data_IF_140553091773
#
_entry.id   IF_140553091773
#
_cell.length_a   1.000
_cell.length_b   1.000
_cell.length_c   1.000
_cell.angle_alpha   90.00
_cell.angle_beta   90.00
_cell.angle_gamma   90.00
#
_symmetry.space_group_name_H-M   'P 1'
#
loop_
_entity.id
_entity.type
_entity.pdbx_description
1 polymer ?
#
# COMPACT_ATOMS: atom_id res chain seq x y z
N UNK A 1 -29.24 3.96 -11.56
CA UNK A 1 -28.02 4.22 -10.40
C UNK A 1 -27.59 2.71 -10.08
N UNK A 2 -25.76 2.58 -9.53
CA UNK A 2 -25.10 1.20 -9.42
C UNK A 2 -25.20 2.04 -7.75
N UNK A 3 -25.55 1.10 -6.81
CA UNK A 3 -24.70 1.27 -5.38
C UNK A 3 -23.89 0.30 -5.43
N UNK A 4 -22.96 1.46 -4.42
CA UNK A 4 -21.45 0.87 -4.43
C UNK A 4 -21.25 0.84 -2.72
N UNK A 5 -21.07 -0.66 -2.44
CA UNK A 5 -21.01 -0.63 -0.62
C UNK A 5 -19.67 -0.35 -0.24
N UNK A 6 -19.48 0.27 0.52
CA UNK A 6 -17.99 0.63 1.64
C UNK A 6 -16.90 -0.54 1.75
N UNK A 7 -17.29 -1.88 0.87
CA UNK A 7 -15.88 -2.73 0.80
C UNK A 7 -15.53 -2.69 0.03
N UNK A 8 -16.36 -2.36 -1.34
CA UNK A 8 -15.50 -2.02 -2.97
C UNK A 8 -14.79 -1.33 -2.98
N UNK A 9 -15.33 0.03 -2.20
CA UNK A 9 -14.62 1.55 -2.56
C UNK A 9 -13.57 0.72 -1.55
N UNK A 10 -13.60 0.55 -0.39
CA UNK A 10 -12.00 0.16 0.50
C UNK A 10 -11.07 -1.01 -0.05
N UNK A 11 -11.54 -1.09 -1.53
CA UNK A 11 -10.97 -2.82 -1.52
C UNK A 11 -10.13 -1.49 -2.89
N UNK A 12 -11.04 -0.69 -3.47
CA UNK A 12 -10.10 0.45 -4.95
C UNK A 12 -9.09 1.21 -4.64
N UNK A 13 -9.39 1.66 -3.29
CA UNK A 13 -8.45 2.58 -2.95
C UNK A 13 -7.07 2.05 -2.06
N UNK A 14 -6.98 0.89 -1.88
CA UNK A 14 -5.90 0.14 -1.43
C UNK A 14 -5.54 0.00 -2.68
N UNK A 15 -6.43 -0.69 -3.52
CA UNK A 15 -5.11 -0.53 -5.10
C UNK A 15 -4.67 0.24 -5.39
N UNK A 16 -5.63 1.46 -5.47
CA UNK A 16 -4.96 2.58 -5.89
C UNK A 16 -3.86 2.98 -5.03
N UNK A 17 -3.74 3.09 -3.71
CA UNK A 17 -2.72 3.76 -3.19
C UNK A 17 -3.47 5.05 -2.97
N UNK A 18 -4.92 5.08 -2.22
CA UNK A 18 -5.13 5.98 -1.55
C UNK A 18 -5.35 6.10 -0.22
N UNK A 19 -4.60 6.90 0.68
CA UNK A 19 -4.18 6.47 2.13
C UNK A 19 -5.22 7.24 2.48
N UNK A 20 -5.95 6.16 3.76
CA UNK A 20 -7.19 6.94 4.41
C UNK A 20 -5.84 7.60 5.77
N UNK A 21 -6.56 8.85 6.08
CA UNK A 21 -6.15 10.07 7.74
C UNK A 21 -7.32 8.80 8.74
N UNK A 22 -5.79 8.53 9.41
CA UNK A 22 -6.05 7.62 10.96
C UNK A 22 -5.80 6.68 10.81
N UNK A 23 -5.94 5.68 9.44
CA UNK A 23 -5.34 4.73 9.60
C UNK A 23 -3.80 4.72 9.17
N UNK A 24 -4.03 4.86 7.72
CA UNK A 24 -2.94 4.96 6.77
C UNK A 24 -1.42 5.94 6.96
N UNK A 25 -1.95 7.35 8.00
CA UNK A 25 -1.17 8.52 8.04
C UNK A 25 -2.00 8.89 9.47
N UNK A 26 -1.25 9.61 10.56
CA UNK A 26 -1.95 10.62 11.30
C UNK A 26 -0.84 12.12 10.90
N UNK A 27 -1.86 13.21 12.15
CA UNK A 27 -0.61 14.33 12.26
C UNK A 27 0.56 14.12 12.71
N UNK A 28 0.70 13.05 13.16
CA UNK A 28 2.59 12.72 13.45
C UNK A 28 3.69 12.19 12.52
N UNK A 29 2.45 11.80 10.99
CA UNK A 29 3.65 11.24 10.38
C UNK A 29 3.80 12.00 9.39
N UNK A 30 5.09 11.89 8.62
CA UNK A 30 5.84 12.80 8.05
C UNK A 30 5.40 12.72 6.55
N UNK A 31 5.09 13.62 5.94
CA UNK A 31 4.58 12.96 4.54
C UNK A 31 5.04 12.66 3.54
N UNK A 32 6.80 12.65 3.87
CA UNK A 32 7.64 11.61 2.91
C UNK A 32 7.64 10.25 3.03
N UNK A 33 7.12 10.07 4.47
CA UNK A 33 7.21 8.13 5.05
C UNK A 33 5.90 7.61 4.21
N UNK A 34 5.12 8.64 3.40
CA UNK A 34 3.60 8.30 3.01
C UNK A 34 4.02 8.47 1.93
N UNK A 35 4.65 8.65 1.31
CA UNK A 35 5.09 9.17 -0.51
C UNK A 35 4.79 10.38 -1.23
N UNK A 36 3.89 11.16 -0.14
CA UNK A 36 3.43 12.73 -0.57
C UNK A 36 4.33 13.36 -0.78
N UNK A 37 5.74 13.19 -0.50
CA UNK A 37 6.82 14.35 -0.77
C UNK A 37 6.79 15.41 -1.93
N UNK A 38 6.11 14.16 -2.91
CA UNK A 38 6.25 15.15 -4.71
C UNK A 38 5.12 16.44 -4.48
N UNK A 39 4.33 16.26 -3.80
CA UNK A 39 3.19 17.40 -3.67
C UNK A 39 3.92 18.92 -2.43
N UNK A 40 5.21 18.76 -2.08
CA UNK A 40 5.79 19.30 -1.10
C UNK A 40 6.44 20.22 -2.41
N UNK A 41 6.31 21.67 -2.38
CA UNK A 41 7.41 22.76 -3.43
C UNK A 41 8.11 23.48 -2.69
N UNK A 42 9.20 23.05 -2.56
CA UNK A 42 9.90 24.09 -1.23
C UNK A 42 10.58 25.60 -1.90
N UNK A 43 10.39 25.55 -3.49
CA UNK A 43 10.60 26.91 -4.12
C UNK A 43 10.10 28.11 -3.50
N UNK A 44 8.47 27.51 -3.13
CA UNK A 44 8.51 28.52 -2.37
C UNK A 44 9.00 29.04 -1.34
N UNK A 45 9.02 30.63 -1.09
CA UNK A 45 9.24 31.67 -0.32
C UNK A 45 9.38 31.12 1.08
N UNK A 46 7.96 30.74 1.85
CA UNK A 46 7.72 30.24 2.83
C UNK A 46 6.43 29.78 2.80
N UNK A 47 6.38 28.58 4.08
CA UNK A 47 5.37 28.13 4.56
C UNK A 47 6.13 26.86 6.04
N UNK A 48 4.27 27.01 6.85
CA UNK A 48 4.09 26.35 8.05
C UNK A 48 4.81 25.41 7.98
N UNK A 49 6.15 24.97 8.77
CA UNK A 49 6.70 23.48 8.33
C UNK A 49 8.02 23.64 7.32
N UNK A 50 8.27 24.43 7.02
CA UNK A 50 9.28 24.05 5.82
C UNK A 50 10.49 23.69 6.41
N UNK A 51 11.18 24.39 7.43
CA UNK A 51 12.20 23.89 7.61
C UNK A 51 12.16 22.85 8.44
N UNK A 52 11.60 22.49 9.16
CA UNK A 52 11.10 20.59 9.87
C UNK A 52 11.20 19.79 8.78
N UNK A 53 10.36 19.97 7.71
CA UNK A 53 10.37 19.33 6.26
C UNK A 53 11.85 18.97 5.32
N UNK A 54 12.54 20.15 5.62
CA UNK A 54 13.83 20.02 5.25
C UNK A 54 14.57 19.16 5.76
N UNK A 55 14.93 19.40 6.97
CA UNK A 55 15.36 17.98 8.19
C UNK A 55 15.22 16.95 8.28
N UNK A 56 13.68 16.60 7.57
CA UNK A 56 13.52 15.10 7.68
C UNK A 56 13.61 13.98 6.96
N UNK A 57 13.95 13.50 7.66
CA UNK A 57 14.07 11.85 6.88
C UNK A 57 12.65 11.81 5.26
N UNK A 58 13.51 11.89 4.23
CA UNK A 58 12.79 11.68 2.83
C UNK A 58 12.06 10.73 2.20
N UNK A 59 13.01 9.73 2.86
CA UNK A 59 12.57 8.31 2.35
C UNK A 59 10.59 7.87 2.54
N UNK A 60 10.37 7.37 1.47
CA UNK A 60 9.04 6.46 1.89
C UNK A 60 9.03 5.33 2.45
N UNK A 61 8.03 4.57 3.19
CA UNK A 61 8.32 3.63 4.36
C UNK A 61 6.40 3.25 4.03
N UNK A 62 5.65 3.87 2.92
CA UNK A 62 4.19 3.19 2.88
C UNK A 62 4.27 2.78 2.06
N UNK A 63 3.62 1.22 1.02
CA UNK A 63 3.94 0.37 0.43
C UNK A 63 2.54 -0.45 -0.05
N UNK A 64 2.54 -0.95 -0.51
CA UNK A 64 1.71 -1.69 -0.81
C UNK A 64 1.73 -3.29 -0.36
N UNK A 65 0.84 -4.27 -0.29
CA UNK A 65 1.28 -5.78 0.36
C UNK A 65 0.10 -6.50 -0.68
N UNK A 66 0.30 -7.87 -1.43
CA UNK A 66 -0.06 -8.89 -1.50
C UNK A 66 -0.18 -9.88 -1.12
N UNK A 67 -1.48 -10.84 -0.30
CA UNK A 67 -0.93 -11.44 0.09
C UNK A 67 -1.93 -12.82 -0.52
N UNK A 68 -1.31 -14.04 -0.89
CA UNK A 68 -1.42 -14.93 -2.00
C UNK A 68 -2.97 -15.69 -1.34
N UNK A 69 -3.07 -15.92 -0.01
CA UNK A 69 -3.91 -16.61 0.24
C UNK A 69 -5.05 -16.01 1.79
N UNK A 70 -5.85 -15.38 1.85
CA UNK A 70 -6.54 -14.56 3.13
C UNK A 70 -6.44 -13.03 3.41
N UNK A 71 -7.08 -12.58 4.02
CA UNK A 71 -6.36 -11.27 3.91
C UNK A 71 -5.42 -10.91 5.11
N UNK A 72 -5.07 -9.68 5.25
CA UNK A 72 -4.19 -9.61 6.34
C UNK A 72 -4.40 -8.99 7.57
N UNK A 73 -4.31 -9.05 8.74
CA UNK A 73 -5.23 -8.34 9.84
C UNK A 73 -4.74 -7.02 10.20
N UNK A 74 -5.54 -5.71 10.06
CA UNK A 74 -5.03 -4.93 10.26
C UNK A 74 -4.63 -4.93 11.38
N UNK A 75 -3.30 -3.73 11.88
CA UNK A 75 -2.59 -3.75 12.48
C UNK A 75 -1.72 -4.61 13.28
N UNK A 76 -1.47 -5.49 12.95
CA UNK A 76 -0.38 -6.91 12.66
C UNK A 76 0.85 -6.61 12.35
N UNK A 77 1.69 -7.04 12.85
CA UNK A 77 3.30 -6.78 12.09
C UNK A 77 3.33 -7.99 11.16
N UNK A 78 3.98 -7.48 10.17
CA UNK A 78 4.94 -8.13 8.80
C UNK A 78 6.48 -8.17 9.32
N UNK A 79 6.82 -9.59 9.04
CA UNK A 79 7.69 -10.02 9.75
C UNK A 79 8.94 -11.01 8.49
N UNK A 80 9.83 -10.87 8.12
CA UNK A 80 10.86 -11.59 7.49
C UNK A 80 11.85 -12.16 8.56
N UNK A 81 11.92 -13.46 8.52
CA UNK A 81 13.04 -14.44 9.39
C UNK A 81 12.92 -13.87 10.69
N UNK A 82 11.44 -14.32 11.54
CA UNK A 82 10.99 -13.90 12.59
C UNK A 82 11.27 -12.05 13.35
N UNK A 83 11.78 -11.19 12.50
CA UNK A 83 11.97 -10.13 12.72
C UNK A 83 10.57 -9.22 12.58
N UNK A 84 10.28 -8.76 12.82
CA UNK A 84 9.02 -7.55 12.54
C UNK A 84 9.87 -6.44 11.72
N UNK A 85 9.22 -5.86 10.84
CA UNK A 85 10.20 -4.57 9.46
C UNK A 85 8.97 -3.73 9.72
N UNK A 86 7.96 -3.97 10.22
CA UNK A 86 6.76 -2.85 10.14
C UNK A 86 5.54 -3.64 10.45
N UNK A 87 4.15 -2.41 9.65
CA UNK A 87 2.63 -3.43 10.24
C UNK A 87 1.96 -2.86 9.21
N UNK A 88 1.25 -3.69 9.26
CA UNK A 88 -0.39 -3.62 8.38
C UNK A 88 -1.37 -2.25 8.87
N UNK A 89 -1.51 -1.62 8.23
CA UNK A 89 -2.02 -0.33 8.12
C UNK A 89 -3.84 -0.11 7.78
N UNK A 90 -3.90 -0.84 6.61
CA UNK A 90 -5.38 -1.18 6.11
C UNK A 90 -4.98 -2.18 5.21
N UNK A 91 -6.08 -3.45 5.26
CA UNK A 91 -5.93 -4.79 4.39
C UNK A 91 -8.06 -4.92 3.85
N UNK A 92 -7.70 -5.94 3.32
CA UNK A 92 -9.04 -6.51 2.64
C UNK A 92 -8.67 -7.50 1.51
N UNK A 93 -10.07 -8.24 0.83
CA UNK A 93 -9.26 -9.10 -0.17
C UNK A 93 -9.84 -8.35 -1.17
N UNK A 94 -9.34 -8.45 -2.37
CA UNK A 94 -9.40 -7.82 -3.52
C UNK A 94 -9.80 -9.11 -4.61
N UNK A 95 -11.19 -9.01 -5.51
CA UNK A 95 -12.01 -10.07 -6.47
C UNK A 95 -11.37 -9.36 -8.01
N UNK A 96 -10.67 -8.65 -8.01
CA UNK A 96 -9.95 -8.05 -9.07
C UNK A 96 -8.97 -8.79 -9.02
N UNK A 97 -7.99 -8.85 -7.61
CA UNK A 97 -6.78 -9.24 -7.99
C UNK A 97 -6.45 -10.80 -7.40
N UNK A 98 -7.98 -11.13 -6.90
CA UNK A 98 -8.62 -12.49 -6.49
C UNK A 98 -7.09 -13.03 -5.19
N UNK A 99 -6.44 -11.44 -3.94
CA UNK A 99 -5.60 -11.91 -3.08
C UNK A 99 -6.47 -11.04 -2.11
N UNK A 100 -5.45 -11.32 -1.14
CA UNK A 100 -5.14 -10.29 -0.44
C UNK A 100 -4.51 -9.08 -0.51
N UNK A 101 -5.06 -7.77 -0.29
CA UNK A 101 -4.86 -7.06 -0.52
C UNK A 101 -4.22 -5.60 0.23
N UNK A 102 -3.40 -4.86 1.10
CA UNK A 102 -3.15 -4.14 1.80
C UNK A 102 -2.01 -2.94 1.92
N UNK A 103 -2.01 -2.09 2.64
CA UNK A 103 -1.07 -0.66 3.18
C UNK A 103 0.08 -1.54 4.07
N UNK A 104 0.83 -1.32 4.28
CA UNK A 104 2.35 -1.48 5.19
C UNK A 104 2.89 0.10 5.17
N UNK A 105 2.97 0.09 6.53
CA UNK A 105 4.32 1.02 7.25
C UNK A 105 5.31 0.22 7.03
N UNK A 106 6.73 0.36 6.62
CA UNK A 106 7.68 -0.30 7.40
C UNK A 106 8.54 0.73 8.25
N UNK A 107 9.46 -0.13 9.30
CA UNK A 107 9.73 0.70 10.44
C UNK A 107 11.44 1.41 9.91
N UNK A 108 11.86 0.80 8.98
CA UNK A 108 12.69 1.76 8.38
C UNK A 108 13.04 1.30 6.81
N UNK A 109 14.08 1.51 6.32
CA UNK A 109 14.17 1.67 4.99
C UNK A 109 15.26 0.60 4.30
N UNK A 110 15.07 -0.35 4.97
CA UNK A 110 16.06 -1.26 4.46
C UNK A 110 15.14 -2.51 3.63
N UNK A 111 13.85 -2.62 3.74
CA UNK A 111 13.06 -3.21 3.07
C UNK A 111 11.83 -2.36 2.33
N UNK A 112 11.71 -3.05 1.46
CA UNK A 112 10.46 -2.25 0.42
C UNK A 112 10.12 -3.27 -0.86
N UNK A 113 9.64 -2.71 -2.23
CA UNK A 113 8.49 -3.56 -2.98
C UNK A 113 9.54 -4.69 -3.45
N UNK A 114 8.86 -5.77 -3.49
CA UNK A 114 9.91 -6.91 -4.24
C UNK A 114 9.99 -7.93 -3.02
N UNK A 115 10.19 -7.60 -1.44
CA UNK A 115 10.44 -8.45 -0.44
C UNK A 115 9.15 -9.64 0.21
N UNK A 116 9.49 -10.73 0.19
CA UNK A 116 8.78 -11.75 0.92
C UNK A 116 8.51 -11.16 2.39
N UNK A 117 7.39 -11.19 2.77
CA UNK A 117 6.99 -11.19 4.51
C UNK A 117 6.24 -12.12 4.39
N UNK A 118 6.07 -12.41 6.07
CA UNK A 118 5.28 -13.27 6.90
C UNK A 118 3.71 -12.56 7.35
N UNK A 119 2.68 -13.05 7.37
CA UNK A 119 1.64 -12.07 7.44
C UNK A 119 1.02 -12.66 7.61
N UNK A 120 0.63 -12.61 9.39
CA UNK A 120 -0.86 -13.09 9.78
C UNK A 120 -2.36 -12.61 8.92
N UNK A 121 -2.97 -13.92 9.18
CA UNK A 121 -4.28 -13.44 8.05
C UNK A 121 -5.84 -13.66 9.04
N UNK A 122 -6.40 -13.15 8.62
CA UNK A 122 -7.90 -13.37 9.58
C UNK A 122 -9.06 -14.83 9.05
N UNK A 123 -7.72 -16.10 8.74
CA UNK A 123 -7.54 -17.03 9.11
C UNK A 123 -7.30 -17.88 10.08
N UNK A 124 -6.09 -16.89 10.43
CA UNK A 124 -5.61 -17.22 11.38
C UNK A 124 -4.33 -18.11 11.32
N UNK A 125 -4.08 -17.95 10.27
CA UNK A 125 -2.71 -18.91 9.71
C UNK A 125 -1.88 -17.40 9.14
N UNK A 126 -0.65 -17.85 9.11
CA UNK A 126 0.15 -17.12 8.53
C UNK A 126 0.60 -17.29 7.00
N UNK A 127 0.45 -16.34 6.38
CA UNK A 127 0.51 -16.38 4.63
C UNK A 127 1.54 -15.53 4.24
N UNK A 128 2.45 -16.15 3.28
CA UNK A 128 3.69 -15.29 2.38
C UNK A 128 3.16 -14.07 2.01
N UNK A 129 3.43 -13.19 2.15
CA UNK A 129 2.93 -11.65 1.14
C UNK A 129 4.32 -11.25 0.18
N UNK A 130 3.98 -10.11 -0.31
CA UNK A 130 4.62 -9.84 -1.26
C UNK A 130 4.74 -8.21 -0.84
N UNK A 131 5.45 -7.37 -0.30
CA UNK A 131 5.64 -6.15 -0.68
C UNK A 131 5.80 -5.54 -2.25
N UNK A 132 4.90 -4.89 -2.31
CA UNK A 132 4.44 -4.03 -4.03
C UNK A 132 4.62 -2.20 -4.08
N UNK A 133 4.78 -1.78 -5.05
CA UNK A 133 4.41 -0.56 -5.27
C UNK A 133 2.85 -0.12 -5.32
N UNK A 134 2.71 0.93 -5.33
CA UNK A 134 1.14 1.95 -4.94
C UNK A 134 1.38 2.80 -6.04
N UNK A 135 0.16 2.81 -7.17
CA UNK A 135 -1.12 2.11 -7.07
C UNK A 135 -0.79 0.63 -7.42
N UNK A 136 -1.42 -0.43 -7.31
CA UNK A 136 -0.75 -1.98 -7.36
C UNK A 136 -0.95 -2.41 -9.02
N UNK A 137 -1.58 -1.42 -9.98
CA UNK A 137 -2.07 -1.64 -11.02
C UNK A 137 -2.50 -0.33 -11.42
N UNK A 138 -2.21 0.26 -13.09
CA UNK A 138 -2.37 0.91 -13.73
C UNK A 138 -1.74 2.55 -13.25
N UNK A 139 -0.01 1.86 -12.84
CA UNK A 139 0.53 2.90 -12.20
C UNK A 139 0.67 4.20 -13.01
N UNK A 140 0.44 4.60 -14.39
CA UNK A 140 -0.03 5.75 -15.03
C UNK A 140 -1.21 6.51 -15.14
N UNK A 141 -2.57 5.67 -14.28
CA UNK A 141 -3.40 6.26 -14.46
C UNK A 141 -4.27 6.41 -15.82
N UNK A 142 -3.64 5.98 -16.29
CA UNK A 142 -4.17 5.71 -17.91
C UNK A 142 -5.56 4.96 -18.06
N UNK A 143 -6.22 4.22 -17.11
CA UNK A 143 -7.83 4.02 -17.27
C UNK A 143 -8.41 4.81 -16.60
N UNK A 144 -8.10 5.79 -15.64
CA UNK A 144 -9.14 6.94 -15.03
C UNK A 144 -8.78 8.22 -15.39
N UNK A 145 -7.91 8.27 -16.63
CA UNK A 145 -7.78 9.37 -17.64
C UNK A 145 -8.19 9.18 -18.90
N UNK A 146 -8.91 7.88 -18.82
CA UNK A 146 -9.48 7.53 -20.18
C UNK A 146 -8.19 7.65 -21.44
N UNK A 147 -7.63 7.18 -21.10
CA UNK A 147 -6.58 7.16 -22.36
C UNK A 147 -6.20 5.62 -22.91
N UNK A 148 -6.48 4.67 -21.50
CA UNK A 148 -6.67 3.25 -21.86
C UNK A 148 -8.12 2.87 -21.54
N UNK A 149 -8.88 2.93 -22.78
CA UNK A 149 -10.34 2.12 -22.49
C UNK A 149 -10.39 0.90 -22.53
N UNK A 150 -9.59 -0.06 -22.40
CA UNK A 150 -9.49 -1.22 -21.96
C UNK A 150 -9.58 -1.52 -20.81
N UNK A 151 -10.80 -1.21 -20.56
CA UNK A 151 -10.85 -1.68 -18.81
C UNK A 151 -10.56 -3.54 -18.53
N UNK A 152 -9.88 -3.93 -17.84
CA UNK A 152 -9.23 -5.40 -17.67
C UNK A 152 -10.57 -6.02 -17.31
N UNK A 153 -10.60 -6.89 -18.12
CA UNK A 153 -12.21 -7.84 -17.54
C UNK A 153 -11.64 -8.42 -16.44
N UNK A 154 -12.53 -8.37 -15.10
CA UNK A 154 -11.94 -8.71 -14.31
C UNK A 154 -12.63 -10.35 -14.01
N UNK A 155 -11.88 -11.48 -13.35
CA UNK A 155 -10.79 -11.00 -12.23
C UNK A 155 -9.50 -10.93 -13.65
N UNK A 156 -8.33 -10.30 -13.09
CA UNK A 156 -7.18 -10.44 -13.26
C UNK A 156 -6.39 -11.00 -12.05
N UNK A 157 -6.01 -12.39 -12.49
CA UNK A 157 -5.31 -12.78 -10.51
C UNK A 157 -4.24 -12.43 -10.41
N UNK A 158 -3.85 -12.20 -9.41
CA UNK A 158 -2.20 -11.70 -8.93
C UNK A 158 -1.63 -13.05 -9.51
N UNK A 159 -0.16 -13.26 -9.82
CA UNK A 159 0.00 -14.51 -10.37
C UNK A 159 0.84 -15.03 -8.95
N UNK A 160 1.11 -14.76 -8.07
CA UNK A 160 1.63 -14.73 -7.19
C UNK A 160 3.39 -14.21 -6.54
N UNK A 161 3.53 -14.78 -5.51
CA UNK A 161 5.41 -14.74 -5.16
C UNK A 161 6.40 -15.14 -6.36
N UNK A 162 6.60 -14.27 -7.25
CA UNK A 162 8.16 -15.06 -8.02
C UNK A 162 8.66 -15.93 -6.98
N UNK A 163 9.05 -17.61 -7.20
CA UNK A 163 10.36 -18.00 -6.85
C UNK A 163 10.82 -18.00 -7.52
N UNK A 164 11.85 -17.16 -7.22
CA UNK A 164 13.67 -16.91 -8.36
C UNK A 164 13.66 -18.81 -7.97
N UNK A 165 13.86 -19.64 -8.95
CA UNK A 165 15.16 -20.89 -8.82
C UNK A 165 16.24 -20.69 -9.53
#
# INVERSE_FOLDING_TARGET
MILVATPGFRCRRIEAGLLSAGQDFTKKTNPFSVGLGRFINFDKKDFIGKEALMKSDKKCRTWGIRVAKGTAIKGESIKINEKNIGKITSSTWSPYQICGVGIVHLDNNENGPGDVVDVKCTDGKIHKGEICKLPMYDAKGEIVRGLNRNIPKAPNPWPGIKTTN
#
